data_IF_265734497552
#
_entry.id   IF_265734497552
#
_cell.length_a   1.000
_cell.length_b   1.000
_cell.length_c   1.000
_cell.angle_alpha   90.00
_cell.angle_beta   90.00
_cell.angle_gamma   90.00
#
_symmetry.space_group_name_H-M   'P 1'
#
loop_
_entity.id
_entity.type
_entity.pdbx_description
1 polymer ?
#
# COMPACT_ATOMS: atom_id res chain seq x y z
N UNK A 1 12.88 2.69 10.14
CA UNK A 1 11.57 2.90 9.06
C UNK A 1 12.03 3.98 8.42
N UNK A 2 11.84 4.59 7.50
CA UNK A 2 11.71 5.82 6.88
C UNK A 2 10.34 6.28 7.28
N UNK A 3 10.40 7.65 7.40
CA UNK A 3 9.18 8.39 8.21
C UNK A 3 8.87 8.88 6.36
N UNK A 4 7.43 8.73 5.65
CA UNK A 4 6.97 9.64 4.99
C UNK A 4 5.91 10.70 5.69
N UNK A 5 5.51 11.71 5.29
CA UNK A 5 4.69 12.76 5.61
C UNK A 5 3.47 13.22 4.44
N UNK A 6 2.44 12.87 4.31
CA UNK A 6 2.04 13.37 2.82
C UNK A 6 0.20 14.02 3.93
N UNK A 7 -0.17 14.79 2.76
CA UNK A 7 -1.77 15.35 3.08
C UNK A 7 -2.74 14.39 2.46
N UNK A 8 -3.58 14.10 2.78
CA UNK A 8 -4.83 13.14 2.78
C UNK A 8 -6.04 13.76 2.95
N UNK A 9 -7.60 13.64 1.40
CA UNK A 9 -8.31 14.03 1.92
C UNK A 9 -8.88 13.15 3.36
N UNK A 10 -9.89 13.49 3.98
CA UNK A 10 -10.07 13.20 5.85
C UNK A 10 -11.06 12.36 5.45
N UNK A 11 -11.50 11.92 4.09
CA UNK A 11 -12.67 10.82 3.71
C UNK A 11 -11.86 9.18 3.56
N UNK A 12 -10.88 9.48 2.63
CA UNK A 12 -9.89 8.44 2.55
C UNK A 12 -8.99 8.00 3.90
N UNK A 13 -8.90 8.51 4.70
CA UNK A 13 -8.49 8.52 5.63
C UNK A 13 -9.59 7.65 6.80
N UNK A 14 -10.90 7.92 6.63
CA UNK A 14 -11.60 7.23 7.54
C UNK A 14 -11.83 6.33 6.85
N UNK A 15 -12.07 5.89 5.38
CA UNK A 15 -12.36 4.51 4.87
C UNK A 15 -11.14 3.95 5.01
N UNK A 16 -10.12 3.98 5.57
CA UNK A 16 -9.02 3.22 5.78
C UNK A 16 -9.43 2.87 6.99
N UNK A 17 -9.31 3.47 7.99
CA UNK A 17 -10.10 3.12 9.30
C UNK A 17 -11.07 2.32 9.62
N UNK A 18 -12.15 2.00 8.44
CA UNK A 18 -13.20 0.90 8.48
C UNK A 18 -12.57 -0.24 8.58
N UNK A 19 -11.65 -0.41 8.20
CA UNK A 19 -10.92 -1.62 7.88
C UNK A 19 -9.78 -1.81 9.00
N UNK A 20 -9.32 -1.18 10.03
CA UNK A 20 -8.78 -1.24 10.61
C UNK A 20 -8.81 -1.86 12.34
N UNK A 21 -8.07 -2.42 13.01
CA UNK A 21 -8.84 -3.05 14.39
C UNK A 21 -8.56 -4.29 14.45
N UNK A 22 -9.32 -4.71 15.62
CA UNK A 22 -9.02 -6.11 16.11
C UNK A 22 -10.54 -7.05 15.06
N UNK A 23 -11.18 -6.65 14.54
CA UNK A 23 -11.97 -7.44 13.85
C UNK A 23 -11.85 -6.40 11.85
N UNK A 24 -10.56 -6.01 12.01
CA UNK A 24 -10.56 -5.29 10.54
C UNK A 24 -9.38 -6.01 10.03
N UNK A 25 -9.50 -5.94 8.57
CA UNK A 25 -8.15 -6.49 8.01
C UNK A 25 -6.67 -6.45 7.89
N UNK A 26 -6.40 -4.92 9.18
CA UNK A 26 -5.20 -4.53 9.09
C UNK A 26 -5.48 -4.17 10.85
N UNK A 27 -3.92 -4.04 11.27
CA UNK A 27 -3.25 -3.78 12.85
C UNK A 27 -3.74 -2.39 13.10
N UNK A 28 -3.16 -1.75 12.20
CA UNK A 28 -3.11 -0.17 12.05
C UNK A 28 -3.10 0.66 10.87
N UNK A 29 -3.50 1.72 10.92
CA UNK A 29 -3.32 2.99 9.44
C UNK A 29 -1.89 2.49 8.25
N UNK A 30 -1.19 2.39 9.34
CA UNK A 30 -0.12 2.83 8.72
C UNK A 30 -0.08 1.05 8.24
N UNK A 31 -0.27 -0.07 8.78
CA UNK A 31 0.17 -1.38 8.35
C UNK A 31 -0.86 -1.41 6.86
N UNK A 32 -2.31 -0.96 7.43
CA UNK A 32 -2.60 -0.67 5.91
C UNK A 32 -2.25 -0.53 4.76
N UNK A 33 -1.52 1.12 4.86
CA UNK A 33 -0.62 1.26 3.76
C UNK A 33 0.31 0.60 3.15
N UNK A 34 1.66 0.22 4.09
CA UNK A 34 2.40 -0.62 3.86
C UNK A 34 1.42 -1.52 2.65
N UNK A 35 0.71 -2.30 3.29
CA UNK A 35 0.25 -3.71 2.83
C UNK A 35 0.00 -3.08 1.34
N UNK A 36 -1.06 -2.53 1.16
CA UNK A 36 -1.45 -1.19 -0.14
C UNK A 36 0.18 -0.89 -1.02
N UNK A 37 0.62 -0.26 -0.28
CA UNK A 37 2.21 0.08 -1.23
C UNK A 37 2.58 -1.18 -2.12
N UNK A 38 2.77 -2.26 -0.99
CA UNK A 38 3.71 -3.67 -1.51
C UNK A 38 2.61 -4.34 -2.34
N UNK A 39 1.42 -4.29 -2.45
CA UNK A 39 0.57 -5.33 -3.56
C UNK A 39 0.38 -4.07 -4.84
N UNK A 40 0.86 -3.00 -4.63
CA UNK A 40 0.97 -2.20 -5.97
C UNK A 40 1.96 -2.39 -6.43
N UNK A 41 3.29 -2.12 -6.18
CA UNK A 41 4.36 -2.84 -6.51
C UNK A 41 4.85 -3.89 -7.27
N UNK A 42 4.10 -4.86 -6.46
CA UNK A 42 4.29 -6.34 -6.92
C UNK A 42 3.19 -6.56 -8.15
N UNK A 43 2.08 -5.65 -8.64
CA UNK A 43 1.49 -5.29 -9.80
C UNK A 43 2.15 -5.18 -10.76
N UNK A 44 3.01 -3.85 -10.52
CA UNK A 44 3.62 -3.08 -11.11
C UNK A 44 5.12 -4.20 -12.31
N UNK A 45 5.60 -5.08 -10.59
CA UNK A 45 6.91 -5.86 -11.14
C UNK A 45 5.94 -7.05 -12.32
N UNK A 46 5.09 -7.63 -11.63
CA UNK A 46 4.33 -8.45 -12.65
C UNK A 46 4.03 -7.68 -14.42
N UNK A 47 3.93 -6.68 -14.31
CA UNK A 47 3.28 -5.82 -15.17
C UNK A 47 4.69 -5.44 -16.38
N UNK A 48 5.48 -5.04 -15.77
CA UNK A 48 7.10 -5.30 -16.33
C UNK A 48 7.82 -6.95 -16.60
N UNK A 49 7.45 -7.60 -15.91
CA UNK A 49 8.11 -8.88 -16.50
C UNK A 49 7.39 -9.98 -17.44
N UNK A 50 5.92 -9.41 -18.00
CA UNK A 50 5.26 -9.45 -18.89
C UNK A 50 6.01 -9.03 -20.41
N UNK A 51 6.27 -7.41 -20.28
CA UNK A 51 6.38 -6.61 -21.15
C UNK A 51 8.48 -6.70 -21.23
N UNK A 52 8.68 -7.40 -20.66
CA UNK A 52 10.44 -7.54 -20.51
C UNK A 52 11.69 -6.71 -20.56
N UNK A 53 10.44 -6.04 -19.26
CA UNK A 53 11.32 -4.49 -18.88
C UNK A 53 12.09 -5.06 -17.91
N UNK A 54 12.22 -6.15 -16.97
CA UNK A 54 12.72 -6.59 -16.26
C UNK A 54 14.59 -5.75 -16.26
N UNK A 55 14.93 -4.72 -15.92
CA UNK A 55 16.33 -3.91 -15.70
C UNK A 55 16.88 -5.56 -14.36
N UNK A 56 17.83 -5.71 -14.83
CA UNK A 56 18.83 -6.85 -14.18
C UNK A 56 18.95 -5.80 -13.16
N UNK A 57 19.56 -6.80 -11.65
CA UNK A 57 20.08 -6.28 -10.89
C UNK A 57 21.51 -6.65 -11.26
#
# INVERSE_FOLDING_TARGET
>A
MPKVSLDMPQQLLDDLKLHVGDEGKFVSVADAIRTACRKILDQLDAIDERHGRLRGD
#
